data_IF_101125278322
#
_entry.id   IF_101125278322
#
_cell.length_a   1.000
_cell.length_b   1.000
_cell.length_c   1.000
_cell.angle_alpha   90.00
_cell.angle_beta   90.00
_cell.angle_gamma   90.00
#
_symmetry.space_group_name_H-M   'P 1'
#
loop_
_entity.id
_entity.type
_entity.pdbx_description
1 polymer ?
#
# COMPACT_ATOMS: atom_id res chain seq x y z
N UNK A 1 -17.18 -0.83 7.93
CA UNK A 1 -16.69 -1.66 6.73
C UNK A 1 -16.54 -2.58 7.93
N UNK A 2 -17.52 -3.40 7.83
CA UNK A 2 -17.28 -5.20 8.68
C UNK A 2 -16.18 -5.64 8.35
N UNK A 3 -15.55 -6.62 8.60
CA UNK A 3 -14.73 -7.86 8.13
C UNK A 3 -15.79 -9.04 7.57
N UNK A 4 -16.08 -9.00 6.42
CA UNK A 4 -17.02 -10.02 6.21
C UNK A 4 -16.78 -10.83 4.95
N UNK A 5 -15.78 -10.52 4.82
CA UNK A 5 -15.09 -11.65 3.44
C UNK A 5 -14.46 -12.82 4.27
N UNK A 6 -14.44 -14.07 3.28
CA UNK A 6 -13.56 -14.98 3.90
C UNK A 6 -12.80 -14.98 3.24
N UNK A 7 -11.53 -14.74 4.41
CA UNK A 7 -9.97 -14.69 4.08
C UNK A 7 -9.16 -15.91 4.27
N UNK A 8 -9.70 -17.38 3.89
CA UNK A 8 -9.24 -18.69 3.73
C UNK A 8 -8.67 -19.33 2.55
N UNK A 9 -8.93 -18.26 1.59
CA UNK A 9 -8.89 -18.57 -0.03
C UNK A 9 -7.53 -18.40 0.10
N UNK A 10 -7.03 -18.93 -1.53
CA UNK A 10 -5.75 -18.86 -2.05
C UNK A 10 -5.20 -17.34 -2.48
N UNK A 11 -4.00 -16.89 -1.77
CA UNK A 11 -3.61 -15.45 -1.82
C UNK A 11 -4.02 -14.46 -3.68
N UNK A 12 -3.73 -16.00 -4.42
CA UNK A 12 -4.78 -15.17 -6.18
C UNK A 12 -5.73 -14.62 -5.86
N UNK A 13 -6.77 -14.99 -4.94
CA UNK A 13 -8.10 -14.74 -5.16
C UNK A 13 -8.54 -13.54 -4.55
N UNK A 14 -7.74 -13.02 -3.79
CA UNK A 14 -7.42 -11.46 -3.13
C UNK A 14 -7.05 -10.61 -3.82
N UNK A 15 -7.39 -9.27 -4.24
CA UNK A 15 -7.04 -8.03 -4.59
C UNK A 15 -6.08 -7.40 -3.18
N UNK A 16 -4.83 -6.72 -3.63
CA UNK A 16 -4.31 -6.37 -2.42
C UNK A 16 -3.82 -5.13 -3.05
N UNK A 17 -3.74 -4.19 -1.61
CA UNK A 17 -3.62 -3.10 -2.14
C UNK A 17 -2.13 -2.37 -1.78
N UNK A 18 -1.81 -2.15 -3.18
CA UNK A 18 -0.32 -2.36 -3.53
C UNK A 18 -0.05 -0.81 -3.71
N UNK A 19 1.49 0.02 -3.85
CA UNK A 19 1.84 1.00 -3.74
C UNK A 19 3.24 0.91 -4.62
N UNK A 20 3.84 1.53 -5.55
CA UNK A 20 4.92 1.29 -6.20
C UNK A 20 5.48 2.54 -5.60
N UNK A 21 6.82 2.31 -5.96
CA UNK A 21 7.79 3.76 -5.47
C UNK A 21 7.16 4.31 -4.44
N UNK A 22 6.63 3.58 -3.17
CA UNK A 22 6.53 4.28 -1.75
C UNK A 22 7.25 5.43 -1.50
N UNK A 23 8.49 4.96 -1.50
CA UNK A 23 9.55 6.71 -0.77
C UNK A 23 9.07 8.01 -1.57
N UNK A 24 8.93 8.27 -2.66
CA UNK A 24 8.52 9.15 -3.44
C UNK A 24 7.41 10.02 -2.97
N UNK A 25 7.82 11.67 -2.65
CA UNK A 25 6.70 12.34 -2.06
C UNK A 25 6.02 12.85 -3.25
N UNK A 26 6.54 12.65 -4.56
CA UNK A 26 6.00 13.46 -5.31
C UNK A 26 6.62 12.91 -7.02
N UNK A 27 6.91 13.90 -7.72
CA UNK A 27 7.77 13.63 -9.17
C UNK A 27 8.52 12.58 -9.35
N UNK A 28 8.32 11.75 -10.11
CA UNK A 28 9.01 10.49 -10.15
C UNK A 28 10.58 10.63 -10.52
N UNK A 29 10.76 12.40 -11.46
CA UNK A 29 12.67 12.37 -11.85
C UNK A 29 12.83 13.38 -10.47
N UNK A 30 12.26 14.83 -10.29
CA UNK A 30 12.55 15.40 -9.46
C UNK A 30 12.12 15.62 -7.92
N UNK A 31 11.15 14.57 -7.42
CA UNK A 31 10.68 14.63 -6.35
C UNK A 31 11.85 14.03 -5.14
N UNK A 32 11.12 14.51 -4.19
CA UNK A 32 12.14 13.99 -3.00
C UNK A 32 11.63 12.53 -2.57
N UNK A 33 12.26 12.17 -2.17
CA UNK A 33 12.18 10.63 -1.13
C UNK A 33 12.11 10.86 0.37
N UNK A 34 11.23 9.58 1.40
CA UNK A 34 10.82 9.90 2.14
C UNK A 34 11.01 8.61 3.05
N UNK A 35 11.29 8.49 4.47
CA UNK A 35 10.70 7.30 4.97
C UNK A 35 9.25 7.10 5.34
N UNK A 36 8.99 8.39 6.00
CA UNK A 36 7.60 8.90 6.37
C UNK A 36 6.94 8.51 5.75
N UNK A 37 6.91 8.16 4.28
CA UNK A 37 5.50 7.77 3.24
C UNK A 37 5.50 6.37 3.51
N UNK A 38 6.37 5.44 3.53
CA UNK A 38 6.19 3.97 4.06
C UNK A 38 5.42 3.89 5.21
N UNK A 39 5.59 4.89 6.82
CA UNK A 39 4.47 4.94 7.68
C UNK A 39 3.31 4.99 7.35
N UNK A 40 3.21 6.47 6.44
CA UNK A 40 1.80 6.23 5.82
C UNK A 40 0.79 5.62 4.56
N UNK A 41 1.48 5.02 3.96
CA UNK A 41 1.34 3.83 3.56
C UNK A 41 0.78 2.56 3.96
N UNK A 42 1.49 2.40 5.04
CA UNK A 42 0.94 1.32 5.74
C UNK A 42 -0.23 1.76 6.68
N UNK A 43 -0.46 2.48 7.00
CA UNK A 43 -1.63 3.21 7.86
C UNK A 43 -3.00 3.15 7.23
N UNK A 44 -2.49 3.29 5.55
CA UNK A 44 -3.59 3.30 5.27
C UNK A 44 -4.17 1.99 4.36
N UNK A 45 -3.54 0.73 4.47
CA UNK A 45 -3.79 -0.46 4.44
C UNK A 45 -3.29 -1.24 3.36
N UNK A 46 -2.15 0.14 2.80
CA UNK A 46 -1.12 -0.90 1.60
C UNK A 46 -0.67 -2.23 2.43
N UNK A 47 -0.80 -3.19 1.46
CA UNK A 47 0.33 -4.30 1.90
C UNK A 47 1.07 -5.13 0.93
#
# INVERSE_FOLDING_TARGET
FDLSDEMDQPLAHYFINSSHNTYLTGHQITGKSSAEMYRQCLLAGCR
#
